data_IF_824832385981
#
_entry.id   IF_824832385981
#
_cell.length_a   1.000
_cell.length_b   1.000
_cell.length_c   1.000
_cell.angle_alpha   90.00
_cell.angle_beta   90.00
_cell.angle_gamma   90.00
#
_symmetry.space_group_name_H-M   'P 1'
#
loop_
_entity.id
_entity.type
_entity.pdbx_description
1 polymer ?
#
# COMPACT_ATOMS: atom_id res chain seq x y z
N UNK A 1 4.40 10.36 5.78
CA UNK A 1 2.85 10.07 5.50
C UNK A 1 2.79 8.62 4.99
N UNK A 2 1.65 8.36 5.20
CA UNK A 2 1.02 7.30 4.61
C UNK A 2 -0.18 7.39 3.81
N UNK A 3 0.02 6.76 3.17
CA UNK A 3 -1.15 6.90 2.01
C UNK A 3 -2.38 5.39 1.47
N UNK A 4 -3.62 4.73 2.03
CA UNK A 4 -3.88 3.95 1.72
C UNK A 4 -5.02 3.52 0.82
N UNK A 5 -4.78 3.03 -0.02
CA UNK A 5 -6.49 2.53 -0.83
C UNK A 5 -6.87 1.13 -1.06
N UNK A 6 -7.84 0.95 -0.42
CA UNK A 6 -7.97 0.16 0.20
C UNK A 6 -9.78 -0.30 0.30
N UNK A 7 -9.99 -1.99 0.21
CA UNK A 7 -11.99 -2.04 0.89
C UNK A 7 -11.59 -2.16 2.26
N UNK A 8 -13.07 -1.20 2.38
CA UNK A 8 -12.95 -0.97 3.85
C UNK A 8 -14.45 -1.67 4.65
N UNK A 9 -15.07 -1.83 5.84
CA UNK A 9 -16.32 -2.29 5.89
C UNK A 9 -16.42 -3.49 5.53
N UNK A 10 -17.75 -4.45 5.84
CA UNK A 10 -18.42 -5.76 5.80
C UNK A 10 -17.34 -6.54 6.54
N UNK A 11 -16.64 -6.11 7.55
CA UNK A 11 -15.60 -6.96 8.37
C UNK A 11 -14.38 -7.46 7.72
N UNK A 12 -14.00 -6.49 6.81
CA UNK A 12 -12.96 -7.17 5.63
C UNK A 12 -11.41 -6.58 6.38
N UNK A 13 -10.88 -7.44 7.16
CA UNK A 13 -9.31 -7.60 7.37
C UNK A 13 -8.81 -6.25 6.57
N UNK A 14 -7.94 -5.67 7.77
CA UNK A 14 -7.93 -6.10 9.00
C UNK A 14 -8.91 -5.05 9.93
N UNK A 15 -10.12 -4.36 9.27
CA UNK A 15 -10.86 -3.52 10.13
C UNK A 15 -10.28 -1.93 10.09
N UNK A 16 -9.31 -1.51 10.04
CA UNK A 16 -8.58 -0.45 10.29
C UNK A 16 -8.79 0.51 8.75
N UNK A 17 -8.83 1.89 8.92
CA UNK A 17 -7.93 2.35 7.92
C UNK A 17 -9.81 3.18 7.11
N UNK A 18 -10.45 3.80 8.36
CA UNK A 18 -11.52 4.62 8.19
C UNK A 18 -11.05 5.93 7.69
N UNK A 19 -12.25 6.58 6.81
CA UNK A 19 -11.78 8.28 6.44
C UNK A 19 -11.69 8.93 7.97
N UNK A 20 -11.85 8.58 8.87
CA UNK A 20 -11.75 9.46 10.18
C UNK A 20 -10.32 9.11 11.14
N UNK A 21 -9.36 7.67 10.62
CA UNK A 21 -8.35 7.30 10.70
C UNK A 21 -7.38 8.08 10.46
N UNK A 22 -7.04 9.30 11.18
CA UNK A 22 -6.35 10.52 10.43
C UNK A 22 -4.66 10.25 11.36
N UNK A 23 -4.66 9.80 12.02
CA UNK A 23 -3.02 9.90 13.09
C UNK A 23 -3.41 10.82 14.17
N UNK A 24 -2.92 10.21 15.04
CA UNK A 24 -2.33 10.89 15.86
C UNK A 24 -1.42 12.45 16.67
N UNK A 25 -1.81 12.90 17.88
CA UNK A 25 -0.76 13.93 17.97
C UNK A 25 -0.32 14.77 16.67
N UNK A 26 0.78 14.91 16.70
CA UNK A 26 1.76 15.39 15.35
C UNK A 26 1.67 14.74 14.33
N UNK A 27 1.01 13.44 14.20
CA UNK A 27 0.86 12.80 13.18
C UNK A 27 -0.28 12.90 12.11
N UNK A 28 -1.57 13.75 13.22
CA UNK A 28 -2.39 13.92 12.93
C UNK A 28 -2.49 14.40 11.50
N UNK A 29 -3.49 14.11 10.22
CA UNK A 29 -3.56 14.12 9.35
C UNK A 29 -2.16 13.63 8.36
N UNK A 30 -1.68 12.77 9.21
CA UNK A 30 -0.54 12.52 8.29
C UNK A 30 -0.45 11.04 7.79
N UNK A 31 -1.55 10.53 8.31
CA UNK A 31 -2.40 9.20 7.85
C UNK A 31 -3.46 9.22 7.01
N UNK A 32 -3.61 9.04 5.68
CA UNK A 32 -4.40 9.20 4.81
C UNK A 32 -4.77 8.14 4.18
N UNK A 33 -6.26 7.71 4.52
CA UNK A 33 -7.22 6.41 4.31
C UNK A 33 -8.05 6.90 3.02
N UNK A 34 -8.04 5.89 2.30
CA UNK A 34 -9.10 5.71 1.26
C UNK A 34 -9.92 4.65 1.22
N UNK A 35 -10.91 4.30 2.03
CA UNK A 35 -12.04 3.39 2.00
C UNK A 35 -13.20 3.35 0.72
N UNK A 36 -12.59 2.15 0.08
CA UNK A 36 -13.49 1.66 -0.91
C UNK A 36 -14.66 0.21 -0.81
N UNK A 37 -15.38 0.51 -1.34
CA UNK A 37 -16.57 -0.69 -1.26
C UNK A 37 -15.84 -1.57 -2.19
N UNK A 38 -16.49 -3.19 -2.22
CA UNK A 38 -16.16 -4.04 -3.60
C UNK A 38 -16.28 -3.65 -4.93
N UNK A 39 -15.70 -4.19 -6.05
CA UNK A 39 -15.68 -4.06 -7.27
C UNK A 39 -15.14 -2.69 -8.07
N UNK A 40 -14.57 -1.93 -7.16
CA UNK A 40 -14.35 -0.91 -8.29
C UNK A 40 -13.36 -1.13 -8.97
N UNK A 41 -13.64 0.01 -10.61
CA UNK A 41 -12.48 -0.88 -11.73
C UNK A 41 -11.88 0.13 -12.00
N UNK A 42 -10.55 0.29 -13.20
CA UNK A 42 -9.71 0.96 -13.41
C UNK A 42 -10.24 2.07 -13.14
N UNK A 43 -11.05 2.90 -14.07
CA UNK A 43 -11.94 4.23 -14.11
C UNK A 43 -12.12 5.14 -13.03
N UNK A 44 -12.83 4.62 -12.28
CA UNK A 44 -13.40 5.16 -11.14
C UNK A 44 -11.98 4.98 -9.96
N UNK A 45 -11.36 4.16 -9.98
CA UNK A 45 -9.59 3.82 -9.20
C UNK A 45 -9.18 5.08 -9.55
N UNK A 46 -8.69 5.33 -10.96
CA UNK A 46 -7.57 6.56 -11.29
C UNK A 46 -8.40 7.90 -11.47
N UNK A 47 -9.31 7.94 -11.27
CA UNK A 47 -10.44 8.98 -10.96
C UNK A 47 -10.46 9.89 -9.31
N UNK A 48 -10.08 8.61 -8.68
CA UNK A 48 -9.28 9.21 -7.22
C UNK A 48 -8.12 9.20 -6.53
N UNK A 49 -7.20 8.31 -7.58
CA UNK A 49 -6.01 8.07 -6.87
C UNK A 49 -5.09 9.28 -7.31
N UNK A 50 -4.97 9.87 -8.93
CA UNK A 50 -4.77 10.78 -9.63
C UNK A 50 -4.89 12.27 -8.86
N UNK A 51 -6.09 12.33 -8.20
CA UNK A 51 -6.25 13.89 -8.06
C UNK A 51 -5.54 14.05 -6.25
N UNK A 52 -5.88 12.82 -6.03
CA UNK A 52 -5.33 12.38 -4.23
C UNK A 52 -4.02 12.31 -3.94
N UNK A 53 -3.51 11.45 -5.04
CA UNK A 53 -2.05 11.43 -4.85
C UNK A 53 -1.21 12.90 -5.32
N UNK A 54 -1.57 13.88 -6.34
CA UNK A 54 -1.19 14.95 -6.37
C UNK A 54 -0.93 15.67 -5.56
N UNK A 55 -2.30 16.02 -4.69
CA UNK A 55 -2.48 16.82 -3.69
C UNK A 55 -1.62 16.43 -2.57
N UNK A 56 -1.26 14.64 -2.23
CA UNK A 56 -0.29 14.72 -1.58
C UNK A 56 1.07 14.96 -1.57
N UNK A 57 1.41 14.91 -2.83
CA UNK A 57 3.07 15.27 -3.32
C UNK A 57 3.16 16.50 -3.26
N UNK A 58 1.90 17.29 -3.57
CA UNK A 58 2.01 19.23 -3.63
C UNK A 58 1.80 19.38 -1.82
N UNK A 59 1.04 18.51 -0.71
CA UNK A 59 1.35 19.37 0.59
C UNK A 59 2.25 18.50 1.14
N UNK A 60 2.28 17.29 0.88
CA UNK A 60 3.72 16.48 1.85
C UNK A 60 5.25 17.18 1.05
N UNK A 61 5.38 17.39 0.33
CA UNK A 61 6.77 17.50 -0.77
C UNK A 61 7.35 16.32 -0.13
N UNK A 62 7.32 15.06 -0.86
CA UNK A 62 8.09 13.76 -0.02
C UNK A 62 9.56 14.58 -0.77
N UNK A 63 10.89 14.10 0.04
CA UNK A 63 12.57 13.46 -0.93
C UNK A 63 12.09 11.91 -1.21
N UNK A 64 11.36 10.93 -0.84
CA UNK A 64 11.41 9.76 -1.33
C UNK A 64 9.90 9.10 -0.80
N UNK A 65 9.82 8.54 -1.83
CA UNK A 65 8.16 7.21 -2.12
C UNK A 65 8.68 6.07 -2.24
N UNK A 66 8.30 5.49 -1.03
CA UNK A 66 7.67 4.09 -0.84
C UNK A 66 6.43 3.53 -1.71
N UNK A 67 6.46 2.94 -2.57
CA UNK A 67 5.23 2.27 -2.97
C UNK A 67 4.92 0.55 -2.56
N UNK A 68 4.17 0.37 -2.13
CA UNK A 68 3.60 -0.73 -2.32
C UNK A 68 2.68 -1.29 -3.48
N UNK A 69 3.17 -2.29 -4.05
CA UNK A 69 1.60 -2.98 -5.14
C UNK A 69 1.37 -4.19 -4.63
N UNK A 70 0.32 -3.83 -4.06
CA UNK A 70 -0.51 -5.44 -3.84
C UNK A 70 -1.06 -6.00 -5.14
N UNK A 71 -1.11 -7.04 -5.50
CA UNK A 71 -1.70 -7.95 -6.79
C UNK A 71 -3.04 -8.30 -6.27
N UNK A 72 -3.29 -8.11 -4.91
CA UNK A 72 -4.65 -8.59 -4.40
C UNK A 72 -5.86 -8.16 -4.78
N UNK A 73 -5.84 -6.57 -5.47
CA UNK A 73 -6.05 -5.60 -5.81
C UNK A 73 -7.14 -5.69 -7.10
N UNK A 74 -6.12 -6.70 -8.11
CA UNK A 74 -6.67 -7.44 -9.54
C UNK A 74 -7.66 -7.93 -9.39
N UNK A 75 -8.32 -7.63 -10.51
CA UNK A 75 -9.26 -8.49 -10.52
C UNK A 75 -9.31 -9.95 -10.85
N UNK A 76 -10.05 -10.98 -10.10
CA UNK A 76 -9.85 -12.42 -10.33
C UNK A 76 -9.06 -12.91 -9.28
N UNK A 77 -8.20 -12.13 -8.82
CA UNK A 77 -7.92 -12.18 -7.12
C UNK A 77 -8.79 -13.06 -6.66
N UNK A 78 -8.33 -13.97 -5.41
CA UNK A 78 -8.93 -15.10 -4.89
C UNK A 78 -9.31 -14.47 -3.37
N UNK A 79 -8.60 -13.43 -2.71
CA UNK A 79 -8.79 -12.45 -1.55
C UNK A 79 -9.46 -11.21 -1.87
N UNK A 80 -8.99 -10.63 -2.64
CA UNK A 80 -9.27 -9.37 -2.81
C UNK A 80 -10.80 -9.23 -3.69
N UNK A 81 -11.57 -8.17 -3.55
CA UNK A 81 -12.89 -8.05 -4.29
C UNK A 81 -12.61 -6.62 -5.11
N UNK A 82 -11.58 -6.05 -5.79
CA UNK A 82 -11.42 -4.91 -6.31
C UNK A 82 -11.79 -6.07 -8.22
N UNK A 83 -12.13 -4.96 -9.18
CA UNK A 83 -11.87 -5.43 -10.90
C UNK A 83 -10.81 -4.85 -11.08
N UNK A 84 -9.77 -4.31 -10.72
CA UNK A 84 -8.69 -3.98 -11.00
C UNK A 84 -7.88 -4.57 -12.71
N UNK A 85 -7.59 -4.13 -13.42
CA UNK A 85 -6.29 -4.63 -14.23
C UNK A 85 -4.97 -3.98 -13.96
N UNK A 86 -4.13 -5.14 -14.35
CA UNK A 86 -2.68 -5.47 -14.42
C UNK A 86 -2.39 -4.09 -14.81
N UNK A 87 -3.08 -3.28 -16.12
CA UNK A 87 -2.59 -1.87 -16.58
C UNK A 87 -2.89 -0.64 -15.71
N UNK A 88 -3.71 -0.89 -14.49
CA UNK A 88 -3.41 0.53 -13.78
C UNK A 88 -2.48 0.11 -12.60
N UNK A 89 -2.46 -0.99 -12.25
CA UNK A 89 -1.11 -1.67 -11.31
C UNK A 89 0.42 -0.98 -12.19
N UNK A 90 0.37 -1.34 -13.59
CA UNK A 90 1.74 -0.93 -13.94
C UNK A 90 1.43 0.70 -13.99
N UNK A 91 0.47 1.63 -14.17
CA UNK A 91 0.11 2.90 -14.51
C UNK A 91 1.05 3.44 -13.27
N UNK A 92 0.19 3.14 -11.89
CA UNK A 92 0.74 3.71 -10.49
C UNK A 92 1.96 3.79 -10.30
N UNK A 93 3.01 2.73 -11.17
CA UNK A 93 4.55 2.58 -11.07
C UNK A 93 4.76 3.54 -11.80
N UNK A 94 4.46 3.77 -13.57
CA UNK A 94 5.01 4.03 -14.31
C UNK A 94 4.95 5.93 -13.70
N UNK A 95 3.55 6.18 -13.08
CA UNK A 95 3.57 7.92 -13.07
C UNK A 95 4.21 8.66 -11.41
N UNK A 96 5.24 7.38 -10.86
CA UNK A 96 6.26 8.03 -9.80
C UNK A 96 7.21 8.66 -11.05
N UNK A 97 7.65 9.56 -10.39
CA UNK A 97 9.21 10.16 -10.75
C UNK A 97 10.49 9.59 -10.42
N UNK A 98 10.54 8.60 -9.89
CA UNK A 98 11.41 7.22 -9.68
C UNK A 98 11.11 6.02 -10.38
N UNK A 99 11.23 6.10 -11.97
CA UNK A 99 11.05 5.60 -12.88
C UNK A 99 11.85 4.37 -12.87
N UNK A 100 11.35 2.87 -11.60
CA UNK A 100 11.68 2.04 -11.96
C UNK A 100 11.58 1.68 -13.26
N UNK A 101 12.88 0.86 -13.76
CA UNK A 101 12.78 -0.14 -14.82
C UNK A 101 13.19 -1.52 -14.82
N UNK A 102 11.98 -2.19 -14.77
CA UNK A 102 12.01 -3.36 -14.69
C UNK A 102 12.80 -4.12 -16.31
N UNK A 103 13.86 -4.52 -15.20
CA UNK A 103 14.67 -5.74 -16.47
C UNK A 103 14.01 -6.58 -16.49
N UNK A 104 13.05 -6.66 -17.60
CA UNK A 104 12.51 -8.51 -17.60
C UNK A 104 13.70 -8.96 -18.52
N UNK A 105 14.47 -9.99 -17.81
CA UNK A 105 15.65 -11.08 -18.26
C UNK A 105 15.28 -12.05 -18.02
N UNK A 106 14.80 -13.33 -18.44
CA UNK A 106 14.67 -14.43 -18.12
C UNK A 106 13.31 -14.55 -17.38
N UNK A 107 12.15 -14.40 -17.63
CA UNK A 107 10.77 -15.66 -17.44
C UNK A 107 11.48 -16.76 -17.82
N UNK A 108 11.87 -18.01 -16.72
CA UNK A 108 12.27 -19.46 -16.83
C UNK A 108 10.77 -19.90 -17.67
N UNK A 109 11.34 -20.57 -19.11
CA UNK A 109 10.84 -21.36 -19.70
C UNK A 109 9.70 -22.56 -19.07
N UNK A 110 10.15 -22.68 -17.73
CA UNK A 110 9.09 -23.95 -16.89
C UNK A 110 7.78 -23.42 -16.52
N UNK A 111 8.05 -21.92 -16.51
CA UNK A 111 6.48 -20.98 -16.16
C UNK A 111 5.21 -20.86 -16.86
N UNK A 112 6.17 -20.95 -18.33
CA UNK A 112 5.54 -20.42 -19.52
C UNK A 112 3.91 -21.01 -19.77
N UNK A 113 3.99 -22.31 -18.99
CA UNK A 113 2.83 -22.90 -19.69
C UNK A 113 1.43 -22.39 -18.47
N UNK A 114 1.74 -21.83 -17.89
CA UNK A 114 0.81 -21.06 -16.69
C UNK A 114 0.03 -19.79 -17.41
N UNK A 115 1.03 -19.42 -18.74
CA UNK A 115 0.13 -18.55 -18.87
C UNK A 115 -0.90 -18.52 -20.35
N UNK A 116 -1.32 -20.30 -20.86
CA UNK A 116 -1.81 -20.63 -21.41
C UNK A 116 -3.28 -20.39 -21.40
N UNK A 117 -4.05 -20.21 -22.25
CA UNK A 117 -4.02 -20.29 -23.67
C UNK A 117 -3.39 -18.86 -24.47
N UNK A 118 -3.60 -17.68 -23.78
CA UNK A 118 -3.30 -15.84 -24.67
C UNK A 118 -1.75 -15.89 -24.07
N UNK A 119 -0.47 -16.36 -23.40
CA UNK A 119 0.58 -16.17 -23.12
C UNK A 119 0.73 -14.97 -22.87
N UNK A 120 -0.26 -14.31 -22.15
CA UNK A 120 0.08 -12.62 -22.01
C UNK A 120 0.07 -12.16 -20.67
N UNK A 121 1.24 -11.42 -20.11
CA UNK A 121 1.15 -10.77 -19.06
C UNK A 121 0.16 -9.98 -18.70
N UNK A 122 -0.78 -9.28 -19.73
CA UNK A 122 -1.63 -8.63 -19.58
C UNK A 122 -3.07 -9.32 -20.15
N UNK A 123 -3.23 -10.26 -19.25
CA UNK A 123 -4.97 -10.83 -19.78
C UNK A 123 -5.72 -10.07 -19.01
N UNK A 124 -7.26 -9.58 -20.37
CA UNK A 124 -8.54 -9.28 -19.92
C UNK A 124 -9.32 -9.93 -18.73
N UNK A 125 -8.86 -9.28 -17.56
CA UNK A 125 -9.64 -10.46 -16.35
C UNK A 125 -11.45 -9.99 -16.40
N UNK A 126 -11.98 -11.49 -16.09
CA UNK A 126 -13.43 -10.67 -16.22
C UNK A 126 -13.64 -9.96 -14.52
N UNK A 127 -14.92 -9.10 -14.49
CA UNK A 127 -15.21 -8.13 -13.83
C UNK A 127 -16.10 -9.25 -13.31
N UNK A 128 -15.40 -9.50 -11.68
CA UNK A 128 -16.46 -10.78 -10.92
C UNK A 128 -17.38 -10.15 -10.34
N UNK A 129 -16.75 -9.27 -9.26
CA UNK A 129 -18.04 -8.07 -8.68
C UNK A 129 -18.60 -7.15 -8.87
N UNK A 130 -19.73 -6.72 -8.40
CA UNK A 130 -20.42 -5.48 -8.96
C UNK A 130 -19.84 -4.28 -8.35
N UNK A 131 -19.73 -3.40 -9.28
CA UNK A 131 -19.33 -2.01 -8.66
C UNK A 131 -20.17 -1.44 -7.16
N UNK A 132 -19.78 -1.29 -6.25
CA UNK A 132 -20.45 -0.73 -5.23
C UNK A 132 -20.15 0.33 -5.10
N UNK A 133 -19.11 1.23 -5.68
CA UNK A 133 -18.97 2.42 -5.63
C UNK A 133 -19.47 3.65 -6.43
N UNK A 134 -20.86 3.86 -5.99
CA UNK A 134 -21.16 5.19 -6.61
C UNK A 134 -20.46 6.55 -7.19
N UNK A 135 -20.69 6.95 -8.09
CA UNK A 135 -20.19 8.29 -8.54
C UNK A 135 -20.00 9.50 -7.40
N UNK A 136 -20.97 9.60 -6.60
CA UNK A 136 -21.18 10.37 -5.44
C UNK A 136 -20.57 9.76 -4.59
N UNK A 137 -20.27 8.69 -4.33
CA UNK A 137 -19.83 7.80 -3.07
C UNK A 137 -18.39 8.48 -3.20
N UNK A 138 -17.49 8.34 -4.20
CA UNK A 138 -16.32 8.17 -4.68
C UNK A 138 -15.79 9.80 -4.66
N UNK A 139 -17.25 10.66 -5.44
CA UNK A 139 -16.58 12.32 -5.22
C UNK A 139 -16.63 12.89 -3.83
N UNK A 140 -17.42 12.12 -2.69
CA UNK A 140 -17.53 12.41 -0.81
C UNK A 140 -15.98 12.24 -0.33
N UNK A 141 -15.58 10.80 -0.38
CA UNK A 141 -14.93 10.70 -0.14
C UNK A 141 -13.15 11.26 -0.94
N UNK A 142 -13.26 11.35 -2.03
CA UNK A 142 -12.19 12.12 -2.72
C UNK A 142 -12.53 14.17 -2.21
N UNK A 143 -13.47 14.71 -1.89
CA UNK A 143 -13.60 15.94 -1.20
C UNK A 143 -12.90 15.67 0.55
N UNK A 144 -13.78 15.02 0.99
CA UNK A 144 -12.70 14.67 2.25
C UNK A 144 -11.53 14.60 2.34
N UNK A 145 -10.92 13.32 1.71
CA UNK A 145 -9.76 13.22 1.57
C UNK A 145 -8.47 14.14 1.40
N UNK A 146 -9.01 15.35 0.29
CA UNK A 146 -8.52 16.65 -0.04
C UNK A 146 -8.66 17.54 0.66
N UNK A 147 -9.71 17.59 1.79
CA UNK A 147 -9.56 18.53 3.02
C UNK A 147 -9.23 18.21 3.71
N UNK A 148 -8.80 16.71 4.50
CA UNK A 148 -7.92 16.26 5.03
C UNK A 148 -6.35 16.80 4.88
N UNK A 149 -6.12 16.61 3.64
CA UNK A 149 -4.89 16.89 3.01
C UNK A 149 -4.42 18.34 3.04
N UNK A 150 -5.78 18.98 3.31
CA UNK A 150 -4.90 20.88 3.44
C UNK A 150 -4.83 21.26 4.56
N UNK A 151 -4.67 20.28 5.77
CA UNK A 151 -4.42 20.42 7.00
C UNK A 151 -2.66 19.92 7.47
N UNK A 152 -2.03 19.58 6.04
CA UNK A 152 -0.58 18.96 5.87
C UNK A 152 0.16 20.42 6.21
N UNK A 153 1.31 20.22 6.86
CA UNK A 153 2.19 21.28 6.99
C UNK A 153 3.58 21.01 6.28
N UNK A 154 3.08 20.34 5.69
CA UNK A 154 4.78 19.84 4.78
C UNK A 154 5.33 18.36 5.68
N UNK A 155 6.56 18.06 5.26
CA UNK A 155 7.05 17.05 5.78
C UNK A 155 7.43 17.57 6.73
N UNK A 156 7.31 16.77 7.83
CA UNK A 156 8.21 16.69 9.02
C UNK A 156 9.72 16.52 9.14
N UNK A 157 10.73 17.73 9.54
CA UNK A 157 12.18 17.55 9.05
C UNK A 157 12.61 16.26 10.32
N UNK A 158 12.90 15.02 9.18
CA UNK A 158 13.63 13.85 9.89
C UNK A 158 15.11 14.15 9.92
N UNK A 159 16.04 14.14 10.99
CA UNK A 159 17.67 14.56 10.56
C UNK A 159 17.76 13.48 10.34
N UNK A 160 18.65 12.81 9.45
CA UNK A 160 19.33 11.64 8.77
C UNK A 160 20.63 11.76 9.32
N UNK A 161 21.37 10.85 10.20
CA UNK A 161 22.43 10.35 11.13
C UNK A 161 23.25 9.40 10.55
N UNK A 162 23.90 9.57 9.55
CA UNK A 162 25.03 8.84 9.12
C UNK A 162 25.17 7.89 10.16
N UNK A 163 25.02 6.07 9.52
CA UNK A 163 25.08 5.06 10.39
C UNK A 163 26.68 4.54 10.60
N UNK A 164 27.07 4.61 11.60
CA UNK A 164 28.56 4.97 12.59
C UNK A 164 29.26 3.42 11.82
N UNK A 165 30.14 3.32 11.04
CA UNK A 165 30.85 2.18 10.59
C UNK A 165 31.21 1.04 11.09
N UNK A 166 31.53 1.62 12.61
CA UNK A 166 31.11 0.22 13.40
C UNK A 166 29.54 -0.45 14.18
N UNK A 167 28.75 0.19 13.62
CA UNK A 167 27.70 -0.55 13.99
C UNK A 167 27.39 -1.36 13.30
N UNK A 168 27.76 -1.58 11.57
CA UNK A 168 27.51 -2.34 10.83
C UNK A 168 29.16 -3.55 10.11
N UNK A 169 29.07 -4.25 11.24
CA UNK A 169 30.02 -5.62 10.20
C UNK A 169 29.99 -5.64 9.32
N UNK A 170 30.46 -5.38 8.22
CA UNK A 170 29.63 -5.56 6.92
C UNK A 170 30.22 -6.92 6.32
N UNK A 171 31.44 -7.62 7.22
CA UNK A 171 32.08 -8.99 6.71
C UNK A 171 30.81 -9.79 7.43
N UNK A 172 30.51 -9.76 8.36
CA UNK A 172 29.20 -10.25 9.20
C UNK A 172 28.00 -10.50 8.10
N UNK A 173 27.72 -9.25 7.76
CA UNK A 173 26.52 -9.54 6.90
C UNK A 173 26.42 -9.70 5.65
N UNK A 174 27.41 -9.74 5.31
CA UNK A 174 27.97 -10.13 3.92
C UNK A 174 28.37 -11.97 3.59
N UNK A 175 28.92 -12.42 4.96
CA UNK A 175 29.19 -14.03 5.03
C UNK A 175 28.31 -14.37 5.91
N UNK A 176 27.75 -14.41 6.32
CA UNK A 176 26.64 -15.01 7.42
C UNK A 176 25.64 -15.64 6.30
N UNK A 177 25.81 -17.39 6.09
CA UNK A 177 24.93 -17.72 5.54
C UNK A 177 23.46 -17.92 6.10
N UNK A 178 22.64 -17.37 5.08
CA UNK A 178 21.22 -16.77 5.23
C UNK A 178 20.27 -18.57 6.16
N UNK A 179 19.59 -18.52 7.05
CA UNK A 179 19.43 -19.31 7.88
C UNK A 179 18.58 -20.03 6.78
N UNK A 180 18.62 -21.54 6.18
CA UNK A 180 17.46 -21.93 5.87
C UNK A 180 16.17 -22.25 6.00
N UNK A 181 15.14 -22.09 5.09
CA UNK A 181 13.66 -22.23 5.52
C UNK A 181 13.13 -22.73 6.72
N UNK A 182 13.85 -24.05 7.05
CA UNK A 182 13.30 -24.90 8.26
C UNK A 182 13.56 -24.30 9.61
N UNK A 183 14.79 -23.20 9.37
CA UNK A 183 15.23 -22.58 11.03
C UNK A 183 14.76 -20.98 11.34
N UNK A 184 13.81 -20.70 10.38
CA UNK A 184 13.27 -19.39 10.74
C UNK A 184 12.47 -19.89 11.87
N UNK A 185 12.29 -19.45 12.81
CA UNK A 185 11.25 -19.33 13.99
C UNK A 185 10.11 -19.09 13.86
N UNK A 186 9.02 -19.58 13.71
CA UNK A 186 7.79 -19.38 13.64
C UNK A 186 7.09 -18.08 14.41
N UNK A 187 7.59 -16.61 13.78
CA UNK A 187 7.48 -15.68 14.76
C UNK A 187 5.61 -15.25 14.53
N UNK A 188 4.99 -15.96 14.06
CA UNK A 188 3.41 -16.31 14.50
C UNK A 188 2.89 -15.87 15.99
N UNK A 189 3.43 -16.01 16.56
CA UNK A 189 2.83 -16.43 18.08
C UNK A 189 3.36 -14.70 18.83
N UNK A 190 4.08 -13.59 18.49
CA UNK A 190 4.03 -12.15 19.04
C UNK A 190 3.71 -11.49 18.66
N UNK A 191 2.84 -11.39 17.22
CA UNK A 191 1.69 -10.77 17.03
C UNK A 191 0.93 -9.95 17.88
N UNK A 192 0.61 -10.33 19.30
CA UNK A 192 -0.45 -10.20 20.65
C UNK A 192 0.12 -9.64 21.79
N UNK A 193 1.41 -8.98 21.46
CA UNK A 193 1.56 -8.86 22.99
C UNK A 193 2.15 -7.26 22.82
N UNK A 194 1.56 -6.18 22.35
CA UNK A 194 1.18 -5.30 22.49
C UNK A 194 0.20 -4.30 23.20
N UNK A 195 -0.37 -3.98 24.22
CA UNK A 195 -0.97 -3.17 24.66
C UNK A 195 -1.79 -3.90 26.46
N UNK A 196 -0.41 -3.90 27.71
CA UNK A 196 -1.17 -4.44 28.47
C UNK A 196 -0.10 -3.76 29.63
N UNK A 197 0.23 -2.69 29.41
CA UNK A 197 1.27 -1.93 30.82
C UNK A 197 0.86 -0.17 31.76
N UNK A 198 1.26 -0.78 32.78
CA UNK A 198 0.93 0.31 33.46
C UNK A 198 -0.97 1.04 33.68
N UNK A 199 -1.27 0.26 34.76
CA UNK A 199 -2.40 1.42 35.19
C UNK A 199 -1.78 0.76 36.83
N UNK A 200 -0.94 1.96 37.23
CA UNK A 200 -0.96 2.12 38.84
C UNK A 200 -1.43 3.17 38.98
N UNK A 201 -2.19 2.41 40.34
CA UNK A 201 -2.94 3.26 41.27
C UNK A 201 -3.18 5.16 41.23
N UNK A 202 -4.53 5.33 41.89
CA UNK A 202 -4.64 6.73 42.59
C UNK A 202 -5.83 6.32 42.83
N UNK A 203 -6.33 6.18 44.55
CA UNK A 203 -7.37 6.28 45.17
C UNK A 203 -8.79 5.43 44.69
#
# INVERSE_FOLDING_TARGET
MTVSFHKYGNMFFPGTGSIYDLGQHTGRYYAVNVPLQQGIDDDDYLALFRPIIGHVVDNFSPEAIVLQCGADSLGCDRLGCFNLSSTVLSYTFRSSPLTCHLCYKNVFIEYLPFFEPEFTLRPELPKRAENLNTKDFLTAIRQEVIENLRQVKGAPSVQMTAIPDDLIDKEIALNTPEVGENERSRDHEDMNTTYGGYMDSIS
#
